data_IF_224786819777
#
_entry.id   IF_224786819777
#
_cell.length_a   1.000
_cell.length_b   1.000
_cell.length_c   1.000
_cell.angle_alpha   90.00
_cell.angle_beta   90.00
_cell.angle_gamma   90.00
#
_symmetry.space_group_name_H-M   'P 1'
#
loop_
_entity.id
_entity.type
_entity.pdbx_description
1 polymer ?
#
# COMPACT_ATOMS: atom_id res chain seq x y z
N UNK A 1 3.62 -22.11 -6.69
CA UNK A 1 4.71 -21.91 -7.61
C UNK A 1 5.22 -20.27 -7.82
N UNK A 2 6.23 -20.29 -7.82
CA UNK A 2 6.72 -18.91 -7.48
C UNK A 2 6.41 -17.72 -7.81
N UNK A 3 6.56 -17.06 -6.72
CA UNK A 3 6.83 -15.35 -6.73
C UNK A 3 8.18 -14.98 -7.22
N UNK A 4 8.20 -14.43 -8.54
CA UNK A 4 9.15 -14.50 -9.33
C UNK A 4 9.70 -12.71 -8.88
N UNK A 5 10.27 -12.99 -8.07
CA UNK A 5 11.08 -11.75 -7.26
C UNK A 5 11.07 -10.63 -8.31
N UNK A 6 10.33 -9.41 -8.13
CA UNK A 6 10.60 -8.31 -8.84
C UNK A 6 12.06 -7.20 -7.20
N UNK A 7 12.52 -8.04 -6.07
CA UNK A 7 12.96 -6.95 -5.35
C UNK A 7 14.06 -7.16 -5.77
N UNK A 8 14.71 -5.93 -6.41
CA UNK A 8 16.00 -5.54 -6.44
C UNK A 8 16.77 -5.02 -7.65
N UNK A 9 15.52 -4.99 -8.58
CA UNK A 9 15.93 -4.09 -9.89
C UNK A 9 15.74 -2.70 -9.40
N UNK A 10 17.11 -1.77 -10.19
CA UNK A 10 17.22 -0.52 -10.37
C UNK A 10 17.07 -0.21 -11.98
N UNK A 11 16.33 0.74 -12.07
CA UNK A 11 16.19 1.00 -13.18
C UNK A 11 16.55 2.71 -13.21
N UNK A 12 17.27 3.16 -14.59
CA UNK A 12 17.64 4.74 -14.26
C UNK A 12 16.19 5.42 -14.71
N UNK A 13 15.63 6.46 -13.68
CA UNK A 13 14.33 6.81 -13.79
C UNK A 13 14.30 8.26 -15.08
N UNK A 14 15.24 8.28 -15.76
CA UNK A 14 15.65 9.49 -16.71
C UNK A 14 15.33 8.53 -17.72
N UNK A 15 16.56 7.21 -17.92
CA UNK A 15 16.04 6.15 -19.30
C UNK A 15 14.42 5.57 -19.45
N UNK A 16 13.61 5.38 -17.86
CA UNK A 16 12.80 4.66 -17.78
C UNK A 16 11.47 5.73 -18.20
N UNK A 17 11.60 6.96 -18.39
CA UNK A 17 11.04 7.82 -18.57
C UNK A 17 10.80 8.63 -19.83
N UNK A 18 11.99 8.79 -20.86
CA UNK A 18 12.02 9.39 -22.05
C UNK A 18 12.26 8.15 -22.64
N UNK A 19 11.81 8.87 -24.19
CA UNK A 19 12.47 7.85 -25.22
C UNK A 19 13.22 8.58 -26.40
N UNK A 20 13.28 7.77 -27.53
CA UNK A 20 14.41 8.51 -28.44
C UNK A 20 14.29 10.15 -28.76
N UNK A 21 13.12 10.37 -29.47
CA UNK A 21 12.13 11.54 -29.17
C UNK A 21 11.72 12.28 -28.35
N UNK A 22 11.83 11.73 -27.09
CA UNK A 22 10.70 12.51 -26.28
C UNK A 22 11.85 12.66 -24.54
N UNK A 23 12.11 13.84 -23.86
CA UNK A 23 12.65 13.92 -22.72
C UNK A 23 11.44 14.47 -21.98
N UNK A 24 10.30 15.05 -21.96
CA UNK A 24 9.35 15.67 -21.12
C UNK A 24 7.79 14.68 -21.14
N UNK A 25 7.46 14.98 -19.50
CA UNK A 25 6.25 14.13 -19.48
C UNK A 25 4.81 15.78 -19.53
N UNK A 26 3.69 15.16 -19.77
CA UNK A 26 2.91 16.49 -19.40
C UNK A 26 1.90 16.45 -18.01
N UNK A 27 1.88 18.07 -17.87
CA UNK A 27 0.47 18.30 -16.61
C UNK A 27 -0.88 17.94 -17.34
N UNK A 28 -1.73 17.68 -16.63
CA UNK A 28 -3.32 17.56 -16.58
C UNK A 28 -3.62 18.88 -17.79
N UNK A 29 -3.01 20.12 -17.50
CA UNK A 29 -2.78 21.43 -18.23
C UNK A 29 -2.31 21.30 -19.66
N UNK A 30 -1.67 20.30 -20.14
CA UNK A 30 -0.72 19.92 -21.49
C UNK A 30 0.55 20.57 -20.97
N UNK A 31 0.92 21.18 -19.82
CA UNK A 31 2.30 21.64 -19.74
C UNK A 31 3.28 20.63 -19.52
N UNK A 32 4.48 20.84 -20.28
CA UNK A 32 5.76 19.96 -20.52
C UNK A 32 6.59 20.36 -19.70
N UNK A 33 6.85 18.84 -19.00
CA UNK A 33 7.76 19.23 -18.12
C UNK A 33 8.76 17.71 -18.11
N UNK A 34 10.17 18.05 -18.00
CA UNK A 34 11.30 17.65 -18.21
C UNK A 34 11.62 16.64 -17.38
N UNK A 35 11.80 15.08 -18.06
CA UNK A 35 12.00 14.26 -16.95
C UNK A 35 13.39 14.59 -16.43
N UNK A 36 14.49 15.26 -16.77
CA UNK A 36 15.79 15.61 -15.95
C UNK A 36 15.45 16.28 -14.43
N UNK A 37 14.57 17.37 -14.20
CA UNK A 37 13.60 17.61 -13.04
C UNK A 37 12.85 16.66 -12.05
N UNK A 38 13.31 15.71 -12.43
CA UNK A 38 12.28 14.64 -11.57
C UNK A 38 13.75 13.94 -10.63
N UNK A 39 14.63 13.99 -11.21
CA UNK A 39 16.19 13.07 -11.31
C UNK A 39 16.30 13.84 -8.96
N UNK A 40 16.17 12.35 -8.79
CA UNK A 40 16.11 12.34 -6.75
C UNK A 40 14.99 12.22 -6.13
N UNK A 41 13.93 12.22 -6.92
CA UNK A 41 12.58 11.48 -6.59
C UNK A 41 12.38 10.58 -7.03
N UNK A 42 11.65 10.14 -5.41
CA UNK A 42 10.76 8.71 -5.65
C UNK A 42 9.75 9.14 -6.77
N UNK A 43 9.28 8.23 -7.44
CA UNK A 43 8.45 8.11 -8.49
C UNK A 43 7.49 6.34 -8.52
N UNK A 44 5.97 6.94 -8.74
CA UNK A 44 5.41 6.34 -8.40
C UNK A 44 4.73 6.09 -10.26
N UNK A 45 4.65 4.81 -10.50
CA UNK A 45 4.15 4.46 -12.19
C UNK A 45 2.96 3.78 -11.54
N UNK A 46 1.88 4.62 -12.21
CA UNK A 46 0.42 4.59 -12.08
C UNK A 46 -0.62 3.94 -13.33
N UNK A 47 -0.54 2.70 -13.42
CA UNK A 47 -1.06 2.42 -14.82
C UNK A 47 -3.02 2.11 -14.49
N UNK A 48 -3.51 2.77 -14.77
CA UNK A 48 -4.84 3.09 -14.75
C UNK A 48 -6.05 3.20 -16.46
N UNK A 49 -7.05 3.69 -16.52
CA UNK A 49 -7.82 3.60 -17.77
C UNK A 49 -9.40 4.23 -16.67
N UNK A 50 -9.62 5.53 -17.77
CA UNK A 50 -11.03 5.76 -17.60
C UNK A 50 -12.24 5.08 -17.43
N UNK A 51 -12.11 3.83 -18.54
CA UNK A 51 -12.79 2.64 -19.04
C UNK A 51 -13.31 2.12 -17.50
N UNK A 52 -12.56 1.95 -16.65
CA UNK A 52 -12.18 1.01 -15.53
C UNK A 52 -12.89 1.27 -14.07
N UNK A 53 -13.95 0.32 -13.59
CA UNK A 53 -14.84 1.00 -13.01
C UNK A 53 -13.83 1.00 -11.47
N UNK A 54 -13.07 -0.24 -10.91
CA UNK A 54 -12.12 -0.60 -9.27
C UNK A 54 -10.92 1.12 -9.64
N UNK A 55 -10.43 1.39 -10.86
CA UNK A 55 -9.80 2.60 -11.04
C UNK A 55 -10.12 3.96 -10.98
N UNK A 56 -11.26 4.24 -11.47
CA UNK A 56 -12.22 5.60 -11.21
C UNK A 56 -12.25 5.52 -9.27
N UNK A 57 -12.38 4.08 -8.78
CA UNK A 57 -12.41 4.61 -7.42
C UNK A 57 -11.26 4.65 -6.37
N UNK A 58 -10.12 4.02 -7.33
CA UNK A 58 -8.94 4.28 -6.30
C UNK A 58 -8.48 5.44 -6.76
N UNK A 59 -8.70 6.11 -8.17
CA UNK A 59 -8.08 7.50 -8.22
C UNK A 59 -7.98 8.56 -7.08
N UNK A 60 -9.22 8.70 -6.63
CA UNK A 60 -9.33 9.89 -5.92
C UNK A 60 -8.72 9.39 -4.05
N UNK A 61 -8.72 8.27 -3.92
CA UNK A 61 -7.71 7.79 -2.47
C UNK A 61 -6.17 8.18 -2.98
N UNK A 62 -5.74 7.63 -4.03
CA UNK A 62 -4.36 8.02 -4.42
C UNK A 62 -4.18 10.26 -4.48
N UNK A 63 -5.08 10.47 -4.82
CA UNK A 63 -5.07 11.93 -4.15
C UNK A 63 -5.36 12.48 -3.67
N UNK A 64 -5.62 12.21 -2.71
CA UNK A 64 -5.64 12.32 -1.29
C UNK A 64 -4.25 11.93 -0.87
N UNK A 65 -3.34 10.80 -0.93
CA UNK A 65 -2.02 10.74 -0.47
C UNK A 65 -1.16 11.22 -1.00
N UNK A 66 -1.22 12.10 -2.56
CA UNK A 66 -0.60 12.41 -3.57
C UNK A 66 -0.73 13.93 -2.47
N UNK A 67 -1.54 14.81 -2.22
CA UNK A 67 -1.60 15.65 -1.70
C UNK A 67 -0.87 16.01 -0.21
N UNK A 68 -1.11 14.73 0.30
CA UNK A 68 -0.30 15.44 2.14
C UNK A 68 1.36 15.25 1.59
N UNK A 69 1.55 14.45 0.47
CA UNK A 69 3.39 14.37 0.85
C UNK A 69 3.83 15.26 -0.48
N UNK A 70 3.13 15.39 -1.82
CA UNK A 70 3.84 16.30 -3.14
C UNK A 70 4.61 17.47 -3.01
N UNK A 71 4.24 18.08 -1.58
CA UNK A 71 4.18 19.73 -1.13
C UNK A 71 5.97 19.64 -0.53
N UNK A 72 6.68 18.55 -0.48
CA UNK A 72 7.84 18.48 0.05
C UNK A 72 9.15 18.62 -1.02
N UNK A 73 8.23 18.07 -2.38
CA UNK A 73 8.99 17.59 -3.42
C UNK A 73 9.74 16.91 -3.81
N UNK A 74 9.87 15.95 -3.13
CA UNK A 74 11.01 14.60 -2.95
C UNK A 74 10.08 13.27 -3.92
N UNK A 75 8.50 13.67 -3.92
CA UNK A 75 8.00 12.54 -4.79
C UNK A 75 7.11 13.16 -5.89
N UNK A 76 7.15 12.26 -6.60
CA UNK A 76 5.83 12.68 -7.98
C UNK A 76 5.27 11.24 -8.59
N UNK A 77 4.32 11.27 -8.95
CA UNK A 77 3.51 10.35 -9.60
C UNK A 77 3.19 10.47 -11.20
N UNK A 78 3.65 9.25 -11.96
CA UNK A 78 3.63 9.23 -13.43
C UNK A 78 2.12 8.30 -13.49
N UNK A 79 0.98 8.86 -14.26
CA UNK A 79 0.25 7.99 -15.15
C UNK A 79 0.15 7.71 -16.29
N UNK A 80 0.09 6.33 -16.17
CA UNK A 80 0.79 5.41 -17.61
C UNK A 80 -0.96 4.91 -17.80
N UNK A 81 -1.59 5.82 -18.76
CA UNK A 81 -3.08 5.07 -19.60
C UNK A 81 -2.88 4.49 -20.19
N UNK A 82 -4.15 3.14 -19.76
CA UNK A 82 -4.85 2.31 -20.64
C UNK A 82 -5.90 2.70 -21.68
N UNK A 83 -5.93 4.44 -21.80
CA UNK A 83 -7.23 4.68 -22.35
C UNK A 83 -6.96 4.25 -23.72
N UNK A 84 -7.86 4.15 -24.96
CA UNK A 84 -7.76 3.86 -26.02
C UNK A 84 -8.21 5.14 -26.58
N UNK A 85 -8.57 6.20 -26.11
CA UNK A 85 -8.25 7.43 -27.02
C UNK A 85 -8.20 9.07 -26.25
N UNK A 86 -7.57 9.54 -26.75
CA UNK A 86 -7.12 10.93 -26.65
C UNK A 86 -8.45 11.78 -25.38
N UNK A 87 -9.00 11.42 -25.95
CA UNK A 87 -10.42 12.70 -25.40
C UNK A 87 -10.77 11.83 -23.73
N UNK A 88 -10.96 10.31 -23.73
CA UNK A 88 -10.95 9.45 -22.78
C UNK A 88 -9.49 9.58 -21.78
N UNK A 89 -8.65 9.84 -22.16
CA UNK A 89 -7.25 10.21 -21.03
C UNK A 89 -7.61 11.41 -20.82
N UNK A 90 -7.56 12.27 -21.46
CA UNK A 90 -7.73 13.99 -21.29
C UNK A 90 -9.10 14.38 -20.12
N UNK A 91 -10.17 13.50 -20.28
CA UNK A 91 -10.86 13.77 -19.25
C UNK A 91 -11.02 13.26 -18.22
N UNK A 92 -10.18 11.61 -18.03
CA UNK A 92 -9.91 11.07 -16.81
C UNK A 92 -8.45 12.12 -15.80
N UNK A 93 -7.54 12.32 -17.05
CA UNK A 93 -6.15 12.64 -16.50
C UNK A 93 -6.73 14.23 -16.11
N UNK A 94 -7.53 14.99 -16.31
CA UNK A 94 -7.93 16.58 -15.88
C UNK A 94 -8.44 16.17 -14.56
N UNK A 95 -8.15 15.01 -13.57
CA UNK A 95 -8.90 14.82 -12.57
C UNK A 95 -7.65 14.46 -11.57
N UNK A 96 -6.42 14.34 -12.06
CA UNK A 96 -5.52 13.68 -11.49
C UNK A 96 -4.47 15.24 -11.26
N UNK A 97 -3.76 15.87 -10.22
CA UNK A 97 -2.64 16.62 -9.79
C UNK A 97 -0.94 16.35 -9.90
N UNK A 98 -0.96 15.38 -10.58
CA UNK A 98 0.37 14.98 -10.91
C UNK A 98 0.97 14.72 -12.72
N UNK A 99 1.84 13.76 -12.88
CA UNK A 99 2.35 13.79 -14.52
C UNK A 99 1.58 12.64 -15.13
N UNK A 100 1.66 13.00 -16.61
CA UNK A 100 1.48 11.43 -17.25
C UNK A 100 2.54 11.15 -18.47
N UNK A 101 2.59 10.02 -18.90
CA UNK A 101 3.32 9.98 -20.43
C UNK A 101 2.23 10.22 -21.61
N UNK A 102 2.59 11.20 -22.26
CA UNK A 102 1.73 11.63 -23.21
C UNK A 102 0.92 10.53 -23.81
N UNK A 103 -0.13 11.09 -23.96
CA UNK A 103 -0.83 9.74 -24.95
C UNK A 103 -0.99 9.15 -26.48
N UNK A 104 0.09 10.04 -26.92
CA UNK A 104 0.35 10.16 -28.22
C UNK A 104 2.01 8.78 -27.89
N UNK A 105 2.33 8.80 -27.18
CA UNK A 105 4.06 7.69 -26.97
C UNK A 105 3.21 6.46 -25.92
N UNK A 106 2.73 6.10 -26.97
CA UNK A 106 1.90 4.58 -27.09
C UNK A 106 3.36 3.35 -26.92
N UNK A 107 4.17 3.44 -27.53
CA UNK A 107 5.26 2.75 -27.34
C UNK A 107 6.07 2.69 -25.92
N UNK A 108 6.37 3.60 -25.60
CA UNK A 108 6.87 3.93 -24.40
C UNK A 108 5.58 3.27 -23.10
N UNK A 109 4.18 3.56 -23.23
CA UNK A 109 3.05 3.07 -22.39
C UNK A 109 3.72 1.94 -22.41
N UNK A 110 3.30 1.00 -23.35
CA UNK A 110 3.19 -0.46 -23.74
C UNK A 110 4.71 -1.31 -22.87
N UNK A 111 5.79 -0.59 -23.40
CA UNK A 111 7.20 -1.13 -22.77
C UNK A 111 6.96 -0.85 -21.07
N UNK A 112 6.47 0.35 -20.52
CA UNK A 112 6.41 0.17 -19.28
C UNK A 112 5.42 -0.44 -18.57
N UNK A 113 4.58 -1.25 -19.36
CA UNK A 113 3.73 -2.55 -18.99
C UNK A 113 3.84 -3.53 -19.02
N UNK A 114 4.63 -3.52 -19.56
CA UNK A 114 5.48 -5.02 -20.01
C UNK A 114 6.85 -5.28 -19.19
N UNK A 115 7.58 -4.22 -18.85
CA UNK A 115 8.42 -3.96 -17.68
C UNK A 115 8.53 -4.58 -16.23
N UNK A 116 7.02 -3.60 -16.26
CA UNK A 116 6.44 -4.00 -14.38
C UNK A 116 5.27 -4.76 -14.43
N UNK A 117 5.67 -5.60 -15.69
CA UNK A 117 4.60 -7.18 -15.67
C UNK A 117 3.24 -7.07 -15.16
N UNK A 118 2.39 -5.77 -15.42
CA UNK A 118 1.66 -4.87 -15.07
C UNK A 118 -0.18 -5.92 -15.92
N UNK A 119 -0.47 -6.71 -15.47
CA UNK A 119 -1.50 -8.15 -15.77
C UNK A 119 -2.99 -7.17 -15.73
N UNK A 120 -3.32 -6.32 -14.42
CA UNK A 120 -4.52 -5.92 -14.35
C UNK A 120 -4.04 -3.96 -14.50
N UNK A 121 -5.37 -3.59 -14.01
CA UNK A 121 -5.67 -2.06 -13.22
C UNK A 121 -6.72 -1.99 -12.15
N UNK A 122 -6.22 -1.67 -11.38
CA UNK A 122 -5.48 -0.45 -11.14
C UNK A 122 -4.06 -1.09 -10.93
N UNK A 123 -3.21 -0.77 -11.08
CA UNK A 123 -1.59 -1.12 -10.92
C UNK A 123 -0.73 0.04 -10.57
N UNK A 124 0.28 0.31 -9.05
CA UNK A 124 1.08 1.15 -8.94
C UNK A 124 2.63 0.47 -8.52
N UNK A 125 2.98 0.59 -9.31
CA UNK A 125 4.46 0.20 -8.87
C UNK A 125 5.13 1.44 -8.31
N UNK A 126 5.63 1.15 -7.18
CA UNK A 126 6.65 2.32 -6.02
C UNK A 126 7.89 1.99 -6.03
N UNK A 127 8.69 3.38 -7.15
CA UNK A 127 10.24 3.37 -7.44
C UNK A 127 10.89 3.97 -6.12
N UNK A 128 11.81 4.09 -5.34
CA UNK A 128 12.70 5.00 -4.38
C UNK A 128 13.57 6.32 -5.33
N UNK A 129 14.27 7.04 -4.94
CA UNK A 129 15.24 7.91 -5.50
C UNK A 129 15.89 7.18 -6.54
N UNK A 130 16.92 5.93 -6.68
CA UNK A 130 17.17 5.02 -7.10
C UNK A 130 16.90 4.14 -8.18
N UNK A 131 15.46 4.74 -8.20
CA UNK A 131 14.51 3.77 -9.07
C UNK A 131 14.79 2.40 -9.08
N UNK A 132 14.96 1.91 -7.36
CA UNK A 132 14.60 0.46 -6.94
C UNK A 132 13.37 0.43 -6.64
N UNK A 133 12.62 -0.96 -7.60
CA UNK A 133 11.51 -0.94 -7.02
C UNK A 133 10.57 -1.48 -5.43
N UNK A 134 10.01 -0.66 -4.78
CA UNK A 134 9.99 -0.90 -3.47
C UNK A 134 8.99 -2.30 -2.86
N UNK A 135 7.49 -1.67 -3.98
CA UNK A 135 6.54 -3.00 -4.29
C UNK A 135 6.02 -2.67 -5.37
N UNK A 136 5.14 -3.74 -5.84
CA UNK A 136 4.50 -3.69 -6.37
C UNK A 136 2.40 -3.87 -6.43
N UNK A 137 2.51 -3.91 -5.30
CA UNK A 137 1.16 -4.24 -4.46
C UNK A 137 1.24 -3.15 -3.97
N UNK A 138 0.86 -1.33 -4.67
CA UNK A 138 1.31 -0.10 -4.20
C UNK A 138 -0.64 0.23 -4.00
N UNK A 139 -1.55 -0.54 -5.39
CA UNK A 139 -2.49 -0.39 -4.95
C UNK A 139 -3.14 -0.87 -3.26
N UNK A 140 -2.78 -2.10 -2.89
CA UNK A 140 -3.29 -2.78 -1.68
C UNK A 140 -2.85 -1.77 -0.48
N UNK A 141 -1.17 -1.46 -0.72
CA UNK A 141 -0.64 -0.84 0.60
C UNK A 141 -1.82 0.93 0.87
N UNK A 142 -1.77 1.57 -0.23
CA UNK A 142 -2.92 2.36 0.13
C UNK A 142 -4.02 2.38 0.18
N UNK A 143 -4.44 1.36 -0.29
CA UNK A 143 -6.15 0.95 0.23
C UNK A 143 -6.33 0.64 1.68
N UNK A 144 -5.23 0.17 2.39
CA UNK A 144 -5.18 -0.42 3.47
C UNK A 144 -4.62 0.62 4.38
N UNK A 145 -3.51 1.51 4.06
CA UNK A 145 -2.75 2.26 5.28
C UNK A 145 -3.13 3.60 4.67
N UNK A 146 -3.02 4.21 3.41
CA UNK A 146 -3.35 5.19 3.25
C UNK A 146 -1.92 6.40 3.40
N UNK A 147 -2.27 7.56 3.93
CA UNK A 147 -1.20 8.24 4.68
C UNK A 147 -0.67 7.61 5.61
N UNK A 148 -0.93 6.57 6.40
CA UNK A 148 -0.11 6.07 7.47
C UNK A 148 0.99 5.01 7.03
N UNK A 149 1.00 5.15 5.59
CA UNK A 149 1.89 4.31 5.12
C UNK A 149 2.93 4.88 4.77
N UNK A 150 3.11 6.19 4.96
CA UNK A 150 4.54 6.46 5.20
C UNK A 150 5.56 6.79 5.87
N UNK A 151 6.59 6.46 5.60
CA UNK A 151 7.33 6.51 4.11
C UNK A 151 7.27 5.57 2.51
N UNK A 152 6.11 5.06 3.17
CA UNK A 152 6.05 3.38 1.97
C UNK A 152 7.15 2.48 1.80
N UNK A 153 8.23 2.52 2.87
CA UNK A 153 9.47 1.88 2.97
C UNK A 153 8.92 0.38 3.33
N UNK A 154 9.46 -0.76 3.19
CA UNK A 154 9.69 -2.37 3.33
C UNK A 154 9.22 -2.38 4.91
N UNK A 155 9.52 -1.91 5.73
CA UNK A 155 9.80 -1.50 7.06
C UNK A 155 8.98 -1.13 7.55
N UNK A 156 7.91 0.20 7.04
CA UNK A 156 7.46 1.02 7.62
C UNK A 156 5.92 -0.36 7.44
N UNK A 157 6.08 -0.13 6.28
CA UNK A 157 4.81 -1.56 5.73
C UNK A 157 4.69 -3.10 6.74
N UNK A 158 5.56 -3.49 7.16
CA UNK A 158 6.01 -4.55 7.60
C UNK A 158 5.84 -4.21 9.11
N UNK A 159 5.94 -3.32 9.58
CA UNK A 159 5.29 -2.55 10.89
C UNK A 159 3.83 -2.36 10.97
N UNK A 160 3.44 -1.81 10.04
CA UNK A 160 2.09 -1.62 10.08
C UNK A 160 1.06 -2.71 9.86
N UNK A 161 1.73 -3.60 8.91
CA UNK A 161 1.18 -4.99 9.32
C UNK A 161 0.86 -6.40 10.54
N UNK A 162 2.10 -5.43 11.00
CA UNK A 162 2.18 -6.31 12.32
C UNK A 162 1.83 -6.16 13.56
N UNK A 163 1.56 -4.89 13.71
CA UNK A 163 0.60 -4.13 14.53
C UNK A 163 -0.88 -4.54 14.29
N UNK A 164 -1.46 -3.82 12.56
CA UNK A 164 -2.50 -4.84 12.65
C UNK A 164 -3.26 -6.49 13.18
N UNK A 165 -2.18 -7.38 12.72
CA UNK A 165 -2.22 -8.40 12.56
C UNK A 165 -2.14 -8.71 14.76
N UNK A 166 -1.70 -7.88 15.10
CA UNK A 166 -1.54 -7.59 16.84
C UNK A 166 -3.01 -7.41 17.33
N UNK A 167 -3.01 -6.46 17.14
CA UNK A 167 -4.50 -5.83 17.24
C UNK A 167 -5.52 -6.64 17.03
N UNK A 168 -5.64 -7.32 15.97
CA UNK A 168 -6.97 -8.47 15.10
C UNK A 168 -6.88 -9.88 16.08
N UNK A 169 -5.29 -10.02 16.84
CA UNK A 169 -5.32 -11.17 17.73
C UNK A 169 -5.75 -11.17 18.60
N UNK A 170 -5.40 -9.69 19.56
CA UNK A 170 -6.49 -9.25 20.68
C UNK A 170 -7.98 -9.22 20.61
N UNK A 171 -7.95 -8.72 19.56
CA UNK A 171 -9.61 -8.25 19.51
C UNK A 171 -10.44 -9.73 19.55
N UNK A 172 -9.86 -10.80 18.92
CA UNK A 172 -10.65 -12.41 18.82
C UNK A 172 -10.06 -12.90 20.13
N UNK A 173 -9.46 -12.74 20.72
CA UNK A 173 -9.28 -13.59 22.04
C UNK A 173 -9.76 -12.79 22.78
N UNK A 174 -10.49 -11.43 23.00
CA UNK A 174 -11.76 -10.41 23.66
C UNK A 174 -12.75 -11.01 23.72
N UNK A 175 -12.96 -11.51 22.44
CA UNK A 175 -14.20 -11.98 21.43
C UNK A 175 -14.56 -13.13 22.41
N UNK A 176 -13.57 -14.43 22.48
CA UNK A 176 -13.75 -15.59 22.90
C UNK A 176 -13.53 -15.63 24.44
N UNK A 177 -12.76 -14.96 24.98
CA UNK A 177 -12.74 -14.97 26.70
C UNK A 177 -13.74 -14.11 27.10
N UNK A 178 -14.63 -13.21 26.28
CA UNK A 178 -15.01 -12.05 27.17
C UNK A 178 -16.78 -12.53 26.24
N UNK A 179 -18.18 -12.67 27.26
CA UNK A 179 -19.15 -12.71 27.12
C UNK A 179 -20.13 -11.95 27.41
N UNK A 180 -21.32 -11.74 26.97
CA UNK A 180 -22.37 -10.81 27.86
C UNK A 180 -22.61 -11.37 29.26
N UNK A 181 -22.45 -12.16 29.70
CA UNK A 181 -22.19 -12.60 31.05
C UNK A 181 -21.01 -13.06 31.56
N UNK A 182 -19.84 -13.17 30.92
CA UNK A 182 -18.72 -13.16 31.89
C UNK A 182 -17.57 -12.10 31.03
N UNK A 183 -17.17 -11.79 31.93
CA UNK A 183 -15.95 -10.37 31.48
C UNK A 183 -14.59 -10.50 32.52
N UNK A 184 -14.44 -12.11 33.07
CA UNK A 184 -13.08 -12.66 34.08
C UNK A 184 -12.49 -14.37 33.33
N UNK A 185 -11.73 -14.61 33.71
CA UNK A 185 -10.98 -15.68 33.31
C UNK A 185 -10.32 -16.47 35.13
N UNK A 186 -10.61 -17.85 35.12
CA UNK A 186 -10.12 -18.53 36.22
C UNK A 186 -8.45 -18.56 36.40
N UNK A 187 -8.33 -18.17 37.61
CA UNK A 187 -6.36 -18.78 37.27
C UNK A 187 -6.84 -20.61 38.22
N UNK A 188 -5.55 -20.73 38.09
CA UNK A 188 -5.11 -22.16 38.55
C UNK A 188 -5.05 -22.26 39.91
N UNK A 189 -5.37 -21.03 40.65
CA UNK A 189 -5.61 -20.99 42.43
C UNK A 189 -7.02 -20.59 42.45
N UNK A 190 -8.12 -21.03 41.73
CA UNK A 190 -9.15 -20.28 41.62
C UNK A 190 -9.78 -19.16 41.95
N UNK A 191 -8.51 -18.54 41.56
CA UNK A 191 -9.07 -17.06 41.52
C UNK A 191 -9.52 -16.03 40.50
N UNK A 192 -10.82 -15.11 40.14
CA UNK A 192 -11.29 -14.47 39.07
C UNK A 192 -10.48 -13.27 39.20
N UNK A 193 -9.99 -13.37 37.34
CA UNK A 193 -9.21 -12.12 36.77
C UNK A 193 -10.02 -11.39 36.14
N UNK A 194 -10.31 -10.32 36.18
CA UNK A 194 -11.17 -9.50 34.99
C UNK A 194 -10.35 -8.41 34.27
N UNK A 195 -11.34 -8.92 32.69
CA UNK A 195 -10.62 -8.05 31.78
C UNK A 195 -10.80 -6.56 31.44
N UNK A 196 -11.87 -6.05 32.56
CA UNK A 196 -11.84 -4.42 32.79
C UNK A 196 -10.95 -3.46 33.47
N UNK A 197 -9.63 -4.42 33.78
CA UNK A 197 -8.56 -3.77 34.43
C UNK A 197 -7.07 -3.17 33.80
N UNK A 198 -7.25 -4.08 32.59
CA UNK A 198 -6.15 -4.10 31.78
C UNK A 198 -4.97 -3.01 31.15
N UNK A 199 -5.71 -1.66 31.34
CA UNK A 199 -5.20 -0.65 31.18
C UNK A 199 -3.66 -0.10 31.96
N UNK A 200 -3.67 -1.02 33.09
CA UNK A 200 -2.32 -1.24 34.13
C UNK A 200 -1.68 -1.77 34.21
N UNK A 201 -1.29 -2.93 33.59
CA UNK A 201 -0.57 -3.91 32.72
C UNK A 201 -0.04 -3.97 31.76
N UNK A 202 0.90 -3.62 30.82
CA UNK A 202 1.67 -4.05 29.52
C UNK A 202 1.38 -5.24 29.29
N UNK A 203 1.69 -6.28 30.19
CA UNK A 203 2.52 -7.44 30.30
C UNK A 203 1.94 -8.42 30.50
N UNK A 204 0.74 -9.09 29.81
CA UNK A 204 -0.45 -10.52 30.16
C UNK A 204 0.44 -11.62 29.43
N UNK A 205 1.48 -11.45 28.97
CA UNK A 205 2.55 -12.61 28.40
C UNK A 205 3.51 -13.11 29.05
N UNK A 206 3.91 -12.78 30.19
CA UNK A 206 4.95 -13.32 31.43
C UNK A 206 4.22 -14.09 32.22
N UNK A 207 2.38 -14.01 32.16
CA UNK A 207 2.23 -14.64 33.68
C UNK A 207 1.76 -16.28 32.89
N UNK A 208 1.37 -16.29 31.54
CA UNK A 208 0.83 -17.75 31.13
C UNK A 208 2.35 -18.45 30.54
N UNK A 209 3.02 -19.21 31.65
CA UNK A 209 3.98 -19.67 31.16
C UNK A 209 3.24 -21.04 30.46
N UNK A 210 3.68 -20.68 28.80
CA UNK A 210 3.47 -21.85 27.77
C UNK A 210 4.37 -22.83 27.58
N UNK A 211 5.50 -22.44 28.56
CA UNK A 211 6.32 -23.77 28.33
C UNK A 211 6.24 -25.46 29.04
N UNK A 212 4.99 -25.28 29.75
CA UNK A 212 4.27 -26.09 30.64
C UNK A 212 3.46 -26.83 29.84
N UNK A 213 2.50 -26.97 28.68
CA UNK A 213 1.80 -27.24 28.33
C UNK A 213 1.77 -28.92 27.90
N UNK A 214 1.89 -29.71 29.03
CA UNK A 214 0.79 -30.75 28.96
C UNK A 214 0.01 -30.91 28.76
N UNK A 215 -0.66 -31.40 28.23
CA UNK A 215 -2.17 -31.17 27.90
C UNK A 215 -2.87 -31.37 29.53
N UNK A 216 -4.39 -30.56 29.45
CA UNK A 216 -5.15 -31.08 30.29
C UNK A 216 -6.49 -29.27 30.56
N UNK A 217 -6.80 -28.73 28.98
CA UNK A 217 -7.66 -28.18 28.86
C UNK A 217 -9.17 -28.78 29.26
N UNK A 218 -10.05 -29.08 30.63
CA UNK A 218 -10.80 -29.51 31.02
C UNK A 218 -12.10 -28.43 30.88
N UNK A 219 -12.87 -28.01 29.90
CA UNK A 219 -13.75 -27.67 30.09
C UNK A 219 -15.13 -28.02 30.77
N UNK A 220 -14.98 -27.04 31.60
CA UNK A 220 -16.55 -27.47 32.58
C UNK A 220 -17.39 -26.57 32.05
N UNK A 221 -18.14 -27.01 30.88
CA UNK A 221 -19.58 -26.81 30.56
C UNK A 221 -20.52 -27.11 32.07
N UNK A 222 -20.99 -25.99 32.51
CA UNK A 222 -22.42 -26.05 33.61
C UNK A 222 -23.41 -25.31 33.22
N UNK A 223 -24.53 -26.08 33.30
CA UNK A 223 -26.16 -25.96 32.21
C UNK A 223 -26.73 -24.57 32.63
#
# INVERSE_FOLDING_TARGET
MATDQIDGVSHDLVLLLTSEDRDFLVRNNGDQVKVESLKGKKIWLYFSASWCGPCRQFTPKLVEVYDEFSSKGDFEIIFVSRDKGDQLFNEYFSKMPWLAIPFSDSDKRDHLKKLFKVRGIPSLAMLDESGKVLSSDGVQIIKEYGVEGHPFTAEKIKELKEKEETAKKEQSLRSILVSQSRDYVISADGRKVSFTGAALYPNILDTVDLTSMSLNLVFIVSS
#
